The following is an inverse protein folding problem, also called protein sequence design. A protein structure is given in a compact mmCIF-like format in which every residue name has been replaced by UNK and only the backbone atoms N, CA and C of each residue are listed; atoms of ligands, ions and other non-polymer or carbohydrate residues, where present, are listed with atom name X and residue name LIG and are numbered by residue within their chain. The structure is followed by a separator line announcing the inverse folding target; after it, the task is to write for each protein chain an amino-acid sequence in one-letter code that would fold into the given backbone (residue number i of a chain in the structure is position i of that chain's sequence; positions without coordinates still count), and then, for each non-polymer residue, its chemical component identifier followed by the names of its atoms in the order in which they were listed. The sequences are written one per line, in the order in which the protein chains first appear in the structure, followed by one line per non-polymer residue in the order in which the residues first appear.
data_IF_355819791541
#
_entry.id   IF_355819791541
#
_cell.length_a   1.000
_cell.length_b   1.000
_cell.length_c   1.000
_cell.angle_alpha   90.00
_cell.angle_beta   90.00
_cell.angle_gamma   90.00
#
_symmetry.space_group_name_H-M   'P 1'
#
loop_
_entity.id
_entity.type
_entity.pdbx_description
1 polymer ?
#
# COMPACT_ATOMS: atom_id res chain seq x y z
N UNK A 1 76.15 -32.16 -22.20
CA UNK A 1 75.31 -31.61 -21.07
C UNK A 1 75.30 -30.01 -21.07
N UNK A 2 75.84 -29.27 -21.51
CA UNK A 2 75.65 -28.14 -21.93
C UNK A 2 74.34 -27.80 -22.63
N UNK A 3 73.88 -27.86 -24.16
CA UNK A 3 72.87 -27.85 -24.77
C UNK A 3 71.68 -27.85 -24.05
N UNK A 4 71.49 -28.58 -22.95
CA UNK A 4 70.20 -29.06 -22.21
C UNK A 4 70.13 -28.04 -21.28
N UNK A 5 71.03 -27.52 -20.13
CA UNK A 5 71.41 -26.38 -19.79
C UNK A 5 70.76 -25.14 -19.93
N UNK A 6 71.40 -24.35 -21.44
CA UNK A 6 71.44 -23.55 -22.10
C UNK A 6 69.98 -22.99 -22.69
N UNK A 7 69.23 -24.40 -22.66
CA UNK A 7 67.82 -24.57 -23.39
C UNK A 7 66.78 -24.09 -22.93
N UNK A 8 66.80 -25.07 -21.33
CA UNK A 8 66.49 -24.19 -20.05
C UNK A 8 66.53 -22.94 -19.89
N UNK A 9 67.35 -22.31 -19.79
CA UNK A 9 67.59 -21.38 -19.61
C UNK A 9 67.08 -20.04 -20.45
N UNK A 10 66.86 -20.52 -21.75
CA UNK A 10 65.95 -19.92 -22.58
C UNK A 10 64.78 -19.47 -22.48
N UNK A 11 64.09 -21.00 -22.38
CA UNK A 11 62.89 -20.97 -21.94
C UNK A 11 62.57 -20.15 -20.53
N UNK A 12 63.48 -20.55 -19.35
CA UNK A 12 63.46 -19.66 -18.19
C UNK A 12 63.09 -18.71 -18.97
N UNK A 13 64.03 -17.63 -18.92
CA UNK A 13 63.96 -16.16 -19.56
C UNK A 13 62.64 -16.17 -20.94
N UNK A 14 62.26 -16.70 -21.79
CA UNK A 14 61.25 -16.35 -22.54
C UNK A 14 59.94 -16.50 -21.69
N UNK A 15 59.85 -17.15 -20.49
CA UNK A 15 58.64 -17.17 -19.57
C UNK A 15 58.53 -16.01 -18.88
N UNK A 16 59.65 -15.65 -18.07
CA UNK A 16 59.85 -14.65 -17.51
C UNK A 16 59.35 -13.11 -18.35
N UNK A 17 60.23 -13.06 -19.15
CA UNK A 17 60.10 -11.81 -20.44
C UNK A 17 58.31 -11.71 -21.21
N UNK A 18 57.63 -12.84 -20.78
CA UNK A 18 56.13 -13.19 -20.88
C UNK A 18 55.51 -12.55 -20.15
N UNK A 19 55.99 -12.18 -18.76
CA UNK A 19 55.33 -11.81 -17.66
C UNK A 19 55.94 -10.22 -17.71
N UNK A 20 56.36 -9.93 -18.18
CA UNK A 20 56.99 -8.34 -18.13
C UNK A 20 55.65 -7.45 -18.80
N UNK A 21 55.36 -6.88 -18.47
CA UNK A 21 54.04 -5.41 -18.50
C UNK A 21 52.80 -6.48 -18.31
N UNK A 22 52.46 -7.37 -17.90
CA UNK A 22 51.31 -7.72 -17.17
C UNK A 22 51.23 -6.80 -15.83
N UNK A 23 50.45 -6.05 -15.80
CA UNK A 23 50.07 -5.55 -14.91
C UNK A 23 48.62 -5.54 -14.46
N UNK A 24 48.34 -5.81 -13.00
CA UNK A 24 47.40 -5.72 -12.25
C UNK A 24 45.90 -5.62 -13.00
N UNK A 25 44.68 -6.97 -13.60
CA UNK A 25 43.59 -6.53 -13.68
C UNK A 25 43.14 -5.32 -12.68
N UNK A 26 42.56 -3.91 -13.02
CA UNK A 26 41.58 -3.31 -12.82
C UNK A 26 40.47 -3.63 -12.86
N UNK A 27 39.26 -3.12 -12.52
CA UNK A 27 37.77 -3.43 -12.82
C UNK A 27 37.75 -2.40 -14.36
N UNK A 28 37.00 -2.99 -15.41
CA UNK A 28 37.02 -2.28 -16.29
C UNK A 28 36.08 -1.14 -16.21
N UNK A 29 35.97 -0.22 -17.31
CA UNK A 29 35.51 1.35 -16.84
C UNK A 29 34.15 0.79 -16.51
N UNK A 30 33.44 1.92 -15.62
CA UNK A 30 32.25 1.47 -15.70
C UNK A 30 31.61 0.53 -14.50
N UNK A 31 32.39 -0.22 -14.32
CA UNK A 31 32.13 -1.69 -13.52
C UNK A 31 31.52 -1.21 -12.25
N UNK A 32 31.79 -0.21 -11.62
CA UNK A 32 31.20 0.23 -10.55
C UNK A 32 29.88 0.70 -10.69
N UNK A 33 29.33 1.51 -11.64
CA UNK A 33 28.32 1.82 -11.52
C UNK A 33 27.56 0.87 -12.60
N UNK A 34 28.02 -0.21 -13.26
CA UNK A 34 27.13 -1.26 -13.42
C UNK A 34 26.86 -2.03 -12.12
N UNK A 35 27.36 -2.33 -11.33
CA UNK A 35 27.30 -3.23 -10.33
C UNK A 35 26.30 -2.37 -9.67
N UNK A 36 26.11 -1.07 -8.75
CA UNK A 36 25.77 -0.07 -8.32
C UNK A 36 24.06 -0.13 -8.97
N UNK A 37 24.25 -0.10 -10.12
CA UNK A 37 22.48 -0.13 -10.90
C UNK A 37 21.87 -1.60 -10.69
N UNK A 38 22.61 -2.58 -10.56
CA UNK A 38 22.49 -4.07 -10.63
C UNK A 38 21.55 -4.62 -9.16
N UNK A 39 22.74 -3.19 -8.23
CA UNK A 39 22.35 -3.67 -6.63
C UNK A 39 20.78 -2.88 -6.70
N UNK A 40 20.58 -1.74 -6.79
CA UNK A 40 19.60 -0.77 -6.51
C UNK A 40 18.24 -1.57 -7.90
N UNK A 41 18.49 -1.82 -8.60
CA UNK A 41 17.30 -2.83 -9.26
C UNK A 41 16.84 -4.07 -8.64
N UNK A 42 17.87 -4.63 -7.25
CA UNK A 42 17.06 -5.80 -6.86
C UNK A 42 16.48 -5.19 -5.50
N UNK A 43 16.36 -4.18 -5.22
CA UNK A 43 15.66 -3.63 -4.29
C UNK A 43 14.29 -3.21 -4.37
N UNK A 44 13.36 -3.08 -5.70
CA UNK A 44 12.56 -2.71 -5.65
C UNK A 44 11.67 -3.32 -6.12
N UNK A 45 11.41 -4.36 -6.25
CA UNK A 45 10.76 -6.06 -6.99
C UNK A 45 9.08 -6.05 -6.43
N UNK A 46 8.71 -5.92 -4.94
CA UNK A 46 7.63 -5.69 -4.98
C UNK A 46 6.46 -4.98 -4.26
N UNK A 47 7.26 -4.04 -3.19
CA UNK A 47 6.63 -3.15 -2.70
C UNK A 47 6.75 -1.77 -3.46
N UNK A 48 7.90 -1.45 -4.22
CA UNK A 48 7.53 -0.39 -5.15
C UNK A 48 6.65 -0.62 -6.49
N UNK A 49 6.31 -1.81 -6.76
CA UNK A 49 5.73 -1.83 -7.49
C UNK A 49 4.03 -1.54 -7.09
N UNK A 50 3.92 -2.49 -5.93
CA UNK A 50 2.59 -1.94 -5.07
C UNK A 50 2.37 0.10 -5.16
N UNK A 51 3.48 0.58 -4.30
CA UNK A 51 3.76 1.61 -4.29
C UNK A 51 3.38 2.48 -5.25
N UNK A 52 4.06 1.66 -6.84
CA UNK A 52 3.92 2.62 -8.04
C UNK A 52 2.61 2.38 -8.65
N UNK A 53 1.59 1.26 -8.12
CA UNK A 53 -0.03 1.03 -8.62
C UNK A 53 -0.70 1.68 -7.83
N UNK A 54 -0.80 1.95 -6.49
CA UNK A 54 -1.43 2.65 -5.09
C UNK A 54 -1.16 4.41 -5.69
N UNK A 55 0.16 5.29 -6.13
CA UNK A 55 0.12 6.52 -6.92
C UNK A 55 -0.22 6.65 -8.55
N UNK A 56 -0.92 5.75 -8.65
CA UNK A 56 -1.34 5.93 -10.01
C UNK A 56 -2.72 6.94 -10.00
N UNK A 57 -2.72 7.75 -10.29
CA UNK A 57 -3.89 9.04 -10.10
C UNK A 57 -5.30 8.20 -9.80
N UNK A 58 -5.60 7.68 -11.03
CA UNK A 58 -6.97 6.76 -10.84
C UNK A 58 -7.05 5.38 -9.98
N UNK A 59 -5.59 5.09 -9.22
CA UNK A 59 -6.28 4.67 -8.05
C UNK A 59 -6.65 5.25 -7.05
N UNK A 60 -5.95 6.16 -6.23
CA UNK A 60 -6.53 7.25 -5.64
C UNK A 60 -7.42 7.93 -5.82
N UNK A 61 -8.15 8.21 -6.70
CA UNK A 61 -9.71 9.07 -6.84
C UNK A 61 -10.28 7.28 -6.95
N UNK A 62 -10.33 6.44 -7.27
CA UNK A 62 -11.52 5.10 -7.39
C UNK A 62 -11.31 5.20 -5.63
N UNK A 63 -10.29 5.03 -4.71
CA UNK A 63 -10.30 4.69 -3.19
C UNK A 63 -10.74 5.74 -2.50
N UNK A 64 -10.53 7.44 -3.18
CA UNK A 64 -11.15 8.30 -2.31
C UNK A 64 -13.06 7.87 -2.61
N UNK A 65 -13.12 7.80 -3.66
CA UNK A 65 -14.89 7.73 -4.11
C UNK A 65 -15.31 5.89 -3.23
N UNK A 66 -14.56 5.12 -3.00
CA UNK A 66 -15.07 3.75 -2.11
C UNK A 66 -15.22 4.76 -0.62
N UNK A 67 -14.33 5.32 0.22
CA UNK A 67 -14.56 5.64 1.17
C UNK A 67 -15.57 6.86 1.62
N UNK A 68 -16.18 7.68 0.27
CA UNK A 68 -17.14 8.69 0.21
C UNK A 68 -18.05 7.90 -0.11
N UNK A 69 -18.34 6.71 -0.62
CA UNK A 69 -19.94 5.68 -1.21
C UNK A 69 -19.45 5.39 0.72
N UNK A 70 -18.76 4.61 0.98
CA UNK A 70 -19.27 4.22 2.65
C UNK A 70 -19.65 5.14 3.44
N UNK A 71 -19.13 6.68 3.31
CA UNK A 71 -19.48 7.03 4.51
C UNK A 71 -20.95 7.78 3.94
N UNK A 72 -20.98 7.91 3.01
CA UNK A 72 -22.98 8.37 1.89
C UNK A 72 -23.77 7.27 2.47
N UNK A 73 -23.37 6.18 2.61
CA UNK A 73 -24.08 4.90 2.68
C UNK A 73 -24.64 4.68 4.88
N UNK A 74 -23.62 5.25 5.27
CA UNK A 74 -23.77 5.30 6.70
C UNK A 74 -24.76 6.41 6.93
N UNK A 75 -24.60 7.65 6.32
CA UNK A 75 -25.58 9.32 6.52
C UNK A 75 -26.64 8.88 5.44
N UNK A 76 -26.98 8.08 4.83
CA UNK A 76 -28.48 7.70 4.24
C UNK A 76 -29.08 6.98 5.20
N UNK A 77 -28.55 6.03 5.54
CA UNK A 77 -29.25 4.89 6.80
C UNK A 77 -29.27 5.73 8.13
N UNK A 78 -28.72 6.60 8.35
CA UNK A 78 -28.98 7.44 9.88
C UNK A 78 -30.36 8.48 9.16
N UNK A 79 -30.42 9.01 8.10
CA UNK A 79 -31.11 10.04 7.75
C UNK A 79 -32.55 8.84 7.70
N UNK A 80 -32.48 8.03 7.07
CA UNK A 80 -34.12 7.20 7.08
C UNK A 80 -34.36 6.45 8.32
N UNK A 81 -33.36 6.53 9.34
CA UNK A 81 -33.52 6.03 10.90
C UNK A 81 -34.00 7.01 11.44
N UNK A 82 -34.04 8.28 11.11
CA UNK A 82 -34.75 9.53 11.42
C UNK A 82 -36.07 9.96 10.60
N UNK A 83 -36.24 9.46 9.83
CA UNK A 83 -37.48 9.77 8.80
C UNK A 83 -38.76 8.53 8.91
N UNK A 84 -38.05 7.96 9.70
CA UNK A 84 -39.10 6.85 9.31
C UNK A 84 -39.62 6.94 10.74
N UNK A 85 -40.65 7.57 11.49
CA UNK A 85 -41.25 8.16 12.42
C UNK A 85 -41.23 6.88 13.45
N UNK A 86 -40.60 6.43 14.12
CA UNK A 86 -40.49 5.19 14.93
C UNK A 86 -40.54 5.96 16.46
N UNK A 87 -40.06 7.38 16.50
CA UNK A 87 -40.16 7.91 17.40
C UNK A 87 -41.89 7.76 18.36
N UNK A 88 -42.68 8.32 17.20
CA UNK A 88 -44.16 8.58 17.74
C UNK A 88 -44.93 7.49 18.00
N UNK A 89 -44.66 6.24 17.02
CA UNK A 89 -45.02 4.67 17.24
C UNK A 89 -44.85 4.28 18.98
N UNK A 90 -43.45 4.44 18.89
CA UNK A 90 -42.58 3.77 20.12
C UNK A 90 -42.87 4.56 21.75
N UNK A 91 -43.20 6.20 21.36
CA UNK A 91 -43.79 6.82 22.41
C UNK A 91 -45.20 6.32 22.87
N UNK A 92 -45.98 6.31 21.55
CA UNK A 92 -47.61 6.07 21.46
C UNK A 92 -47.71 4.35 22.28
N UNK A 93 -47.01 3.19 21.74
CA UNK A 93 -46.79 2.16 22.77
C UNK A 93 -46.27 2.27 24.11
N UNK A 94 -44.99 3.22 24.34
CA UNK A 94 -44.91 3.25 25.72
C UNK A 94 -45.72 3.99 26.71
N UNK A 95 -46.97 4.58 26.33
CA UNK A 95 -47.77 5.59 26.86
C UNK A 95 -48.93 4.54 27.25
N UNK A 96 -49.38 3.75 25.92
CA UNK A 96 -49.89 2.79 26.26
C UNK A 96 -49.66 1.34 27.21
N UNK A 97 -48.59 0.76 27.22
CA UNK A 97 -47.99 0.26 28.11
C UNK A 97 -48.35 0.94 29.80
N UNK A 98 -47.94 1.85 29.89
CA UNK A 98 -47.66 2.41 31.47
C UNK A 98 -49.40 3.02 31.76
N UNK A 99 -50.30 2.84 30.63
CA UNK A 99 -51.48 3.54 30.79
C UNK A 99 -51.78 5.25 31.10
N UNK A 100 -51.27 6.05 30.36
CA UNK A 100 -50.94 7.58 30.69
C UNK A 100 -52.30 7.85 30.42
N UNK A 101 -53.24 7.33 29.95
CA UNK A 101 -54.37 7.63 29.91
C UNK A 101 -54.97 8.31 31.05
N UNK A 102 -54.70 9.90 31.08
CA UNK A 102 -54.91 11.16 31.28
C UNK A 102 -56.63 11.13 31.28
N UNK A 103 -57.34 11.18 32.18
CA UNK A 103 -59.02 11.18 32.07
C UNK A 103 -58.70 12.61 32.31
N UNK A 104 -59.30 13.07 30.86
CA UNK A 104 -59.89 14.17 30.83
C UNK A 104 -61.30 14.66 31.41
N UNK A 105 -61.46 14.67 32.48
CA UNK A 105 -63.13 14.92 32.97
C UNK A 105 -63.75 16.28 32.82
N UNK A 106 -63.19 17.01 31.66
CA UNK A 106 -64.03 17.94 31.14
C UNK A 106 -64.18 17.80 29.79
N UNK A 107 -65.49 17.68 29.61
CA UNK A 107 -66.32 17.17 28.46
C UNK A 107 -67.82 16.41 28.73
N UNK A 108 -68.42 17.12 30.07
CA UNK A 108 -69.45 16.68 30.53
C UNK A 108 -70.22 18.45 30.91
N UNK A 109 -69.93 19.29 30.57
CA UNK A 109 -70.84 20.16 30.67
C UNK A 109 -71.12 21.26 29.28
N UNK A 110 -71.63 20.52 28.63
CA UNK A 110 -72.29 21.52 27.37
C UNK A 110 -73.60 20.36 26.39
N UNK A 111 -74.05 20.19 27.39
CA UNK A 111 -75.72 19.79 27.00
C UNK A 111 -76.78 20.41 28.23
N UNK A 112 -77.18 21.50 27.72
CA UNK A 112 -78.59 21.96 28.42
C UNK A 112 -78.61 23.53 27.91
#
# INVERSE_FOLDING_TARGET
MKKREDEIRDEVNAAMNSLDGANRAAAGDFFFTRLQARLQQKGSSAWERVLGWIARPSVAITGLFIILLLNSIVLIRQFEQQSTGTDQASLQAFAEEYRLEVPTIYDDDKME
#
